data_IF_354367518462
#
_entry.id   IF_354367518462
#
_cell.length_a   1.000
_cell.length_b   1.000
_cell.length_c   1.000
_cell.angle_alpha   90.00
_cell.angle_beta   90.00
_cell.angle_gamma   90.00
#
_symmetry.space_group_name_H-M   'P 1'
#
loop_
_entity.id
_entity.type
_entity.pdbx_description
1 polymer ?
#
# COMPACT_ATOMS: atom_id res chain seq x y z
N UNK A 1 3.30 -10.83 -2.78
CA UNK A 1 3.66 -10.15 -2.02
C UNK A 1 2.85 -8.67 -1.68
N UNK A 2 1.77 -9.20 -0.62
CA UNK A 2 0.79 -8.21 -0.49
C UNK A 2 1.24 -6.68 -0.39
N UNK A 3 1.16 -5.65 -1.21
CA UNK A 3 1.21 -4.04 -1.45
C UNK A 3 1.09 -3.57 -0.06
N UNK A 4 -0.16 -4.03 0.87
CA UNK A 4 -0.30 -3.56 2.40
C UNK A 4 0.82 -3.71 3.26
N UNK A 5 1.15 -5.48 3.16
CA UNK A 5 2.55 -5.66 3.92
C UNK A 5 3.64 -5.35 3.61
N UNK A 6 3.89 -4.93 2.54
CA UNK A 6 5.17 -4.27 1.97
C UNK A 6 4.87 -2.77 3.08
N UNK A 7 3.87 -1.55 2.48
CA UNK A 7 3.66 -0.71 3.09
C UNK A 7 3.94 -0.76 4.82
N UNK A 8 3.32 -2.14 5.47
CA UNK A 8 3.11 -1.81 6.77
C UNK A 8 4.63 -2.32 6.93
N UNK A 9 5.48 -3.04 6.82
CA UNK A 9 6.83 -3.36 6.80
C UNK A 9 7.63 -2.13 6.83
N UNK A 10 7.45 -1.03 5.71
CA UNK A 10 8.43 0.14 5.45
C UNK A 10 8.01 1.09 6.83
N UNK A 11 6.65 1.33 7.03
CA UNK A 11 6.21 2.17 8.44
C UNK A 11 7.06 1.35 9.69
N UNK A 12 7.04 0.45 9.99
CA UNK A 12 7.58 -0.30 11.51
C UNK A 12 9.55 -0.09 10.95
N UNK A 13 10.04 0.01 9.82
CA UNK A 13 11.26 0.14 9.77
C UNK A 13 11.40 1.75 9.85
N UNK A 14 10.65 2.53 9.59
CA UNK A 14 10.60 3.72 9.94
C UNK A 14 10.90 4.17 11.15
N UNK A 15 9.93 3.77 12.12
CA UNK A 15 9.77 3.66 13.81
C UNK A 15 11.19 3.54 14.25
N UNK A 16 11.85 1.88 13.68
CA UNK A 16 12.88 1.45 14.61
C UNK A 16 13.81 2.43 14.05
N UNK A 17 13.96 3.05 12.88
CA UNK A 17 15.11 3.62 12.41
C UNK A 17 15.24 5.19 13.44
N UNK A 18 14.17 5.59 13.56
CA UNK A 18 13.99 6.53 14.56
C UNK A 18 14.13 6.30 16.05
N UNK A 19 13.96 5.34 16.72
CA UNK A 19 14.33 4.88 17.66
C UNK A 19 16.08 4.69 17.86
N UNK A 20 16.68 4.63 16.44
CA UNK A 20 18.05 4.33 16.39
C UNK A 20 18.60 5.86 15.76
N UNK A 21 17.81 6.89 15.85
CA UNK A 21 18.44 8.17 14.99
C UNK A 21 17.61 9.22 15.90
N UNK A 22 17.91 9.73 17.51
CA UNK A 22 16.65 10.81 18.16
C UNK A 22 16.99 11.80 17.72
N UNK A 23 18.14 12.87 16.62
CA UNK A 23 18.04 13.79 16.17
C UNK A 23 16.83 14.04 14.76
N UNK A 24 17.22 12.93 14.27
CA UNK A 24 15.77 12.64 12.79
C UNK A 24 14.62 11.78 13.17
N UNK A 25 14.08 11.22 14.92
CA UNK A 25 13.54 10.87 14.72
C UNK A 25 12.18 11.72 14.06
N UNK A 26 11.56 12.48 14.69
CA UNK A 26 10.47 13.37 14.24
C UNK A 26 10.18 13.35 12.72
N UNK A 27 11.15 13.15 12.09
CA UNK A 27 11.47 12.99 10.56
C UNK A 27 10.71 11.61 9.87
N UNK A 28 11.47 11.03 10.78
CA UNK A 28 10.95 9.02 10.26
C UNK A 28 9.85 9.07 11.04
N UNK A 29 9.08 9.22 11.83
CA UNK A 29 8.04 9.60 12.63
C UNK A 29 6.87 9.53 11.82
N UNK A 30 6.81 10.43 10.77
CA UNK A 30 6.25 11.91 9.18
C UNK A 30 6.18 10.34 8.78
N UNK A 31 7.18 9.90 8.49
CA UNK A 31 7.36 9.40 7.50
C UNK A 31 6.68 7.51 7.45
N UNK A 32 7.10 6.90 8.72
CA UNK A 32 6.06 6.21 9.19
C UNK A 32 4.71 6.14 9.29
N UNK A 33 3.80 7.30 9.56
CA UNK A 33 2.66 7.63 9.63
C UNK A 33 2.34 8.23 7.84
N UNK A 34 2.95 8.37 7.29
CA UNK A 34 2.54 8.20 5.55
C UNK A 34 2.81 7.04 5.03
N UNK A 35 3.08 5.54 5.34
CA UNK A 35 3.37 4.68 4.84
C UNK A 35 1.97 4.10 5.54
N UNK A 36 1.77 4.29 6.80
CA UNK A 36 0.88 3.48 7.49
C UNK A 36 -0.43 3.62 6.83
N UNK A 37 -0.65 5.28 6.58
CA UNK A 37 -2.33 5.92 5.59
C UNK A 37 -1.93 5.57 4.43
N UNK A 38 -1.17 4.76 3.58
CA UNK A 38 -1.26 4.40 2.27
C UNK A 38 -1.40 2.83 2.28
N UNK A 39 -0.83 2.14 3.45
CA UNK A 39 -1.60 1.00 3.68
C UNK A 39 -2.74 0.81 4.09
N UNK A 40 -3.26 1.50 4.49
CA UNK A 40 -5.21 1.93 5.35
C UNK A 40 -5.60 2.05 3.63
N UNK A 41 -5.23 3.10 2.79
CA UNK A 41 -5.84 3.03 1.83
C UNK A 41 -5.85 2.19 0.63
N UNK A 42 -4.76 1.04 0.60
CA UNK A 42 -4.46 0.72 -0.44
C UNK A 42 -5.33 -1.10 0.30
N UNK A 43 -5.76 -0.81 1.46
CA UNK A 43 -6.50 -2.18 2.21
C UNK A 43 -8.09 -1.70 2.05
N UNK A 44 -8.51 -0.57 2.24
CA UNK A 44 -9.74 0.18 1.81
C UNK A 44 -10.26 -0.35 0.10
N UNK A 45 -9.00 0.31 -1.06
CA UNK A 45 -9.50 0.14 -2.14
C UNK A 45 -9.68 -1.67 -2.54
N UNK A 46 -9.03 -2.36 -1.53
CA UNK A 46 -9.61 -4.09 -1.75
C UNK A 46 -10.77 -4.23 -1.59
N UNK A 47 -11.10 -4.04 -0.22
CA UNK A 47 -11.96 -4.65 0.32
C UNK A 47 -13.38 -4.04 -0.39
N UNK A 48 -13.90 -2.36 -1.07
CA UNK A 48 -14.54 -2.25 -1.60
C UNK A 48 -14.40 -2.91 -2.77
N UNK A 49 -13.88 -3.79 -3.36
CA UNK A 49 -13.70 -4.40 -4.75
C UNK A 49 -14.54 -6.23 -3.73
N UNK A 50 -14.36 -6.38 -2.59
CA UNK A 50 -14.62 -7.74 -2.30
C UNK A 50 -16.15 -7.39 -1.39
N UNK A 51 -17.17 -6.26 -1.40
CA UNK A 51 -18.09 -5.95 -0.88
C UNK A 51 -19.09 -5.90 -1.92
N UNK A 52 -19.48 -7.02 -1.75
CA UNK A 52 -21.21 -7.68 -3.23
C UNK A 52 -20.63 -8.28 -3.59
N UNK A 53 -21.01 -9.53 -3.50
CA UNK A 53 -21.85 -10.27 -4.46
C UNK A 53 -22.89 -10.73 -4.19
N UNK A 54 -23.68 -9.91 -3.43
CA UNK A 54 -24.88 -10.84 -2.78
C UNK A 54 -25.55 -11.39 -4.19
N UNK A 55 -25.92 -13.00 -4.30
CA UNK A 55 -26.17 -13.48 -5.67
C UNK A 55 -27.67 -12.92 -5.78
N UNK A 56 -27.76 -11.95 -6.25
CA UNK A 56 -29.26 -11.81 -6.89
C UNK A 56 -29.07 -13.05 -8.10
N UNK A 57 -30.08 -13.80 -7.56
CA UNK A 57 -31.12 -14.67 -8.16
C UNK A 57 -31.46 -14.27 -9.00
N UNK A 58 -31.49 -14.84 -10.37
CA UNK A 58 -31.99 -13.84 -11.77
C UNK A 58 -30.79 -14.54 -13.08
N UNK A 59 -30.90 -15.63 -13.10
CA UNK A 59 -31.17 -16.10 -14.50
C UNK A 59 -30.78 -15.38 -15.85
N UNK A 60 -29.64 -16.20 -16.68
CA UNK A 60 -29.56 -15.79 -17.94
C UNK A 60 -28.76 -15.03 -18.92
N UNK A 61 -27.69 -15.38 -19.30
CA UNK A 61 -26.91 -15.24 -20.18
C UNK A 61 -26.93 -13.50 -21.04
N UNK A 62 -25.46 -12.93 -20.96
CA UNK A 62 -24.94 -12.50 -22.62
C UNK A 62 -23.14 -12.10 -21.89
N UNK A 63 -22.52 -12.72 -23.12
CA UNK A 63 -21.32 -11.82 -23.66
C UNK A 63 -21.37 -10.59 -22.99
N UNK A 64 -20.10 -10.38 -22.58
CA UNK A 64 -18.72 -9.71 -23.25
C UNK A 64 -17.54 -10.04 -22.33
N UNK A 65 -16.66 -10.93 -22.47
CA UNK A 65 -15.57 -10.55 -22.36
C UNK A 65 -14.54 -9.35 -22.41
N UNK A 66 -14.93 -8.49 -21.27
CA UNK A 66 -14.42 -7.12 -22.05
C UNK A 66 -13.32 -6.50 -20.75
N UNK A 67 -11.90 -6.54 -21.40
CA UNK A 67 -10.83 -6.55 -20.67
C UNK A 67 -11.01 -5.37 -19.35
N UNK A 68 -10.81 -5.12 -18.28
CA UNK A 68 -9.77 -4.49 -17.67
C UNK A 68 -8.77 -4.88 -16.56
N UNK A 69 -7.97 -4.83 -17.14
CA UNK A 69 -6.97 -3.78 -17.53
C UNK A 69 -5.36 -3.97 -16.37
N UNK A 70 -4.62 -4.59 -17.11
CA UNK A 70 -3.04 -4.44 -16.10
C UNK A 70 -2.72 -3.35 -15.42
N UNK A 71 -2.93 -3.32 -14.23
CA UNK A 71 -2.17 -1.52 -13.98
C UNK A 71 -0.64 -1.94 -13.93
N UNK A 72 -0.13 -2.20 -14.79
CA UNK A 72 1.01 -1.69 -14.94
C UNK A 72 1.54 -0.99 -14.46
N UNK A 73 2.97 -0.60 -13.82
CA UNK A 73 3.94 0.85 -14.19
C UNK A 73 3.65 1.94 -12.76
N UNK A 74 4.00 1.39 -11.35
CA UNK A 74 4.68 2.01 -10.94
C UNK A 74 4.99 1.21 -9.54
N UNK A 75 5.88 1.13 -9.45
CA UNK A 75 7.22 1.88 -8.35
C UNK A 75 8.75 1.32 -8.78
N UNK A 76 8.81 1.45 -9.80
CA UNK A 76 10.79 1.47 -9.94
C UNK A 76 11.78 2.56 -8.99
N UNK A 77 10.73 3.26 -8.52
CA UNK A 77 11.29 4.78 -7.73
C UNK A 77 11.04 4.34 -6.43
N UNK A 78 11.72 4.16 -5.32
CA UNK A 78 12.24 4.00 -4.13
C UNK A 78 13.57 4.49 -4.22
N UNK A 79 13.51 5.96 -4.24
CA UNK A 79 15.19 6.59 -3.26
C UNK A 79 15.11 6.17 -2.04
N UNK A 80 15.60 5.17 -2.06
CA UNK A 80 16.77 5.24 -0.69
C UNK A 80 16.82 6.39 -0.19
N UNK A 81 16.28 7.09 1.07
CA UNK A 81 16.93 8.38 1.44
C UNK A 81 18.01 7.71 2.34
N UNK A 82 18.65 6.75 2.28
CA UNK A 82 19.76 5.78 2.96
C UNK A 82 21.01 6.23 2.42
N UNK A 83 21.54 7.42 1.84
CA UNK A 83 22.40 8.39 1.42
C UNK A 83 22.91 8.96 2.12
N UNK A 84 24.76 8.22 2.70
CA UNK A 84 24.84 8.53 4.33
C UNK A 84 25.42 9.62 4.45
N UNK A 85 25.64 10.38 5.56
CA UNK A 85 27.58 10.54 5.63
C UNK A 85 27.32 10.74 7.46
N UNK A 86 28.34 9.56 8.09
CA UNK A 86 29.05 9.70 9.61
C UNK A 86 28.18 10.24 10.25
#
# INVERSE_FOLDING_TARGET
MDTVNRLRAMASLCRQTAAHHPDRNWKLLAEAEYWEHLANDARLDHTCTSGVSLPAIGDHANTTQSARGVAACALSVYPSPFDGHN
#
